data_IF_672217853869
#
_entry.id   IF_672217853869
#
_cell.length_a   1.000
_cell.length_b   1.000
_cell.length_c   1.000
_cell.angle_alpha   90.00
_cell.angle_beta   90.00
_cell.angle_gamma   90.00
#
_symmetry.space_group_name_H-M   'P 1'
#
loop_
_entity.id
_entity.type
_entity.pdbx_description
1 polymer ?
#
# COMPACT_ATOMS: atom_id res chain seq x y z
N UNK A 1 3.11 21.58 19.90
CA UNK A 1 2.72 20.12 19.85
C UNK A 1 3.14 19.32 19.11
N UNK A 2 3.13 18.53 19.86
CA UNK A 2 4.31 17.19 19.70
C UNK A 2 3.55 15.77 18.36
N UNK A 3 4.12 15.90 17.63
CA UNK A 3 3.58 14.77 16.53
C UNK A 3 4.24 13.26 17.28
N UNK A 4 3.45 12.65 17.21
CA UNK A 4 3.48 10.99 17.82
C UNK A 4 3.16 10.43 16.95
N UNK A 5 4.03 9.32 16.53
CA UNK A 5 3.98 8.05 15.76
C UNK A 5 2.70 7.10 16.56
N UNK A 6 2.00 6.50 15.40
CA UNK A 6 1.10 5.26 15.93
C UNK A 6 1.44 4.67 16.63
N UNK A 7 2.68 4.20 16.38
CA UNK A 7 3.86 3.08 17.03
C UNK A 7 4.36 3.57 18.35
N UNK A 8 4.54 4.59 18.36
CA UNK A 8 5.13 5.72 19.64
C UNK A 8 4.03 5.43 20.60
N UNK A 9 3.12 5.98 20.01
CA UNK A 9 2.01 6.42 20.69
C UNK A 9 1.38 5.26 21.56
N UNK A 10 1.34 4.25 21.41
CA UNK A 10 1.19 2.90 21.88
C UNK A 10 2.13 1.94 22.84
N UNK A 11 3.26 2.20 22.64
CA UNK A 11 4.42 1.59 23.02
C UNK A 11 5.32 2.06 24.09
N UNK A 12 5.04 1.38 25.37
CA UNK A 12 5.41 0.97 26.59
C UNK A 12 5.94 -0.08 26.29
N UNK A 13 7.39 -0.38 25.85
CA UNK A 13 8.37 -2.20 25.43
C UNK A 13 7.64 -2.45 24.33
N UNK A 14 8.49 -2.74 23.30
CA UNK A 14 8.38 -3.80 22.63
C UNK A 14 7.88 -3.72 21.00
N UNK A 15 8.83 -3.59 20.12
CA UNK A 15 8.49 -3.97 18.91
C UNK A 15 8.21 -2.86 18.11
N UNK A 16 9.15 -2.24 16.82
CA UNK A 16 8.83 -1.37 16.33
C UNK A 16 8.26 -2.83 14.38
N UNK A 17 7.40 -2.93 14.29
CA UNK A 17 7.23 -3.69 12.84
C UNK A 17 6.62 -2.96 12.21
N UNK A 18 7.22 -2.63 11.10
CA UNK A 18 7.14 -2.01 9.43
C UNK A 18 6.57 -3.40 8.64
N UNK A 19 5.13 -3.02 8.47
CA UNK A 19 4.16 -3.85 7.96
C UNK A 19 4.54 -4.51 6.79
N UNK A 20 5.48 -5.56 6.29
CA UNK A 20 5.87 -5.96 4.95
C UNK A 20 5.00 -5.81 4.03
N UNK A 21 6.28 -4.76 2.54
CA UNK A 21 5.62 -4.63 1.63
C UNK A 21 5.66 -6.10 0.97
N UNK A 22 4.42 -5.97 -0.29
CA UNK A 22 4.17 -6.93 -1.54
C UNK A 22 4.48 -7.84 -1.75
N UNK A 23 5.66 -8.95 -0.81
CA UNK A 23 6.69 -9.39 -1.67
C UNK A 23 6.42 -10.76 -0.97
N UNK A 24 5.16 -11.02 -0.27
CA UNK A 24 5.00 -12.76 0.26
C UNK A 24 5.05 -13.76 -0.90
N UNK A 25 5.83 -14.45 -1.10
CA UNK A 25 5.73 -15.75 -1.65
C UNK A 25 4.49 -16.67 -1.85
N UNK A 26 4.03 -16.93 -3.09
CA UNK A 26 2.92 -17.72 -3.13
C UNK A 26 3.81 -18.95 -2.68
N UNK A 27 2.83 -19.94 -1.93
CA UNK A 27 2.89 -21.39 -1.26
C UNK A 27 3.60 -21.94 -2.14
N UNK A 28 3.19 -21.57 -3.61
CA UNK A 28 3.52 -23.05 -4.49
C UNK A 28 4.70 -22.40 -5.12
N UNK A 29 5.33 -21.44 -4.72
CA UNK A 29 6.45 -21.01 -5.37
C UNK A 29 7.85 -21.88 -5.44
N UNK A 30 7.95 -22.43 -4.20
CA UNK A 30 9.16 -23.28 -4.35
C UNK A 30 9.04 -24.47 -5.10
N UNK A 31 8.02 -25.43 -4.90
CA UNK A 31 7.51 -26.27 -5.45
C UNK A 31 7.43 -26.01 -7.54
N UNK A 32 6.93 -25.06 -7.22
CA UNK A 32 7.07 -24.47 -8.91
C UNK A 32 8.67 -24.06 -9.44
N UNK A 33 9.11 -23.06 -8.76
CA UNK A 33 10.58 -23.37 -9.18
C UNK A 33 11.18 -24.76 -9.49
N UNK A 34 10.90 -25.48 -8.35
CA UNK A 34 11.63 -26.82 -8.81
C UNK A 34 10.72 -27.83 -9.93
N UNK A 35 9.66 -27.72 -10.56
CA UNK A 35 9.14 -28.04 -11.84
C UNK A 35 9.62 -26.94 -12.78
N UNK A 36 9.67 -25.87 -13.00
CA UNK A 36 10.18 -25.78 -14.35
C UNK A 36 12.06 -25.79 -13.83
N UNK A 37 13.10 -25.54 -13.47
CA UNK A 37 13.98 -25.85 -13.24
C UNK A 37 14.30 -27.19 -13.86
N UNK A 38 13.43 -28.30 -13.26
CA UNK A 38 13.88 -29.84 -13.96
C UNK A 38 13.34 -29.69 -15.37
N UNK A 39 12.34 -28.89 -15.65
CA UNK A 39 11.95 -28.92 -16.81
C UNK A 39 12.36 -28.22 -17.93
N UNK A 40 13.29 -27.58 -17.32
CA UNK A 40 14.16 -26.20 -18.25
C UNK A 40 13.36 -25.37 -18.97
N UNK A 41 12.05 -25.04 -18.68
CA UNK A 41 11.10 -24.67 -19.98
C UNK A 41 10.18 -23.87 -18.53
N UNK A 42 9.68 -22.94 -18.79
CA UNK A 42 9.17 -21.75 -18.08
C UNK A 42 8.12 -21.52 -19.42
N UNK A 43 6.61 -21.59 -19.08
CA UNK A 43 5.70 -20.89 -19.51
C UNK A 43 4.48 -21.13 -18.17
N UNK A 44 3.69 -19.72 -18.64
CA UNK A 44 2.28 -19.76 -17.71
C UNK A 44 1.11 -20.79 -17.94
N UNK A 45 1.13 -21.66 -19.16
CA UNK A 45 0.27 -22.76 -19.29
C UNK A 45 0.85 -24.07 -18.79
N UNK A 46 2.00 -23.89 -18.70
CA UNK A 46 2.83 -25.46 -18.44
C UNK A 46 2.39 -25.22 -16.89
N UNK A 47 2.61 -23.88 -16.17
CA UNK A 47 2.23 -23.80 -14.84
C UNK A 47 0.75 -24.07 -14.30
N UNK A 48 0.01 -23.74 -15.19
CA UNK A 48 -1.40 -23.66 -14.76
C UNK A 48 -1.81 -24.99 -14.89
N UNK A 49 -1.73 -26.03 -15.70
CA UNK A 49 -1.97 -27.45 -16.24
C UNK A 49 -1.30 -28.41 -14.66
N UNK A 50 0.19 -27.96 -14.57
CA UNK A 50 1.30 -28.50 -13.92
C UNK A 50 0.25 -28.60 -12.09
N UNK A 51 0.07 -27.45 -11.59
CA UNK A 51 -0.77 -27.00 -10.37
C UNK A 51 -1.96 -26.75 -10.07
N UNK A 52 -2.62 -26.72 -11.31
CA UNK A 52 -4.32 -26.66 -11.26
C UNK A 52 -5.03 -25.54 -10.95
N UNK A 53 -3.96 -24.01 -11.47
CA UNK A 53 -4.03 -23.21 -10.83
C UNK A 53 -4.47 -22.34 -12.19
N UNK A 54 -5.29 -21.02 -11.63
CA UNK A 54 -5.80 -19.78 -12.67
C UNK A 54 -4.35 -19.53 -13.37
N UNK A 55 -4.89 -19.27 -14.45
CA UNK A 55 -3.79 -17.72 -15.40
C UNK A 55 -3.19 -17.00 -15.10
N UNK A 56 -3.98 -16.56 -14.05
CA UNK A 56 -3.11 -15.05 -13.16
C UNK A 56 -2.46 -15.75 -12.40
N UNK A 57 -2.65 -16.35 -11.51
CA UNK A 57 -2.17 -16.76 -10.29
C UNK A 57 -0.81 -17.85 -10.52
N UNK A 58 -0.80 -18.50 -11.84
CA UNK A 58 0.52 -19.22 -13.08
C UNK A 58 1.30 -17.78 -13.64
N UNK A 59 0.67 -16.78 -14.12
CA UNK A 59 1.33 -15.71 -14.10
C UNK A 59 2.29 -15.06 -13.52
N UNK A 60 1.34 -14.93 -11.81
CA UNK A 60 2.26 -14.47 -10.75
C UNK A 60 3.56 -15.54 -9.99
N UNK A 61 3.09 -16.54 -10.33
CA UNK A 61 4.52 -17.65 -9.82
C UNK A 61 5.77 -17.48 -11.06
N UNK A 62 5.59 -17.26 -12.90
CA UNK A 62 6.60 -16.32 -13.71
C UNK A 62 6.88 -15.45 -13.24
N UNK A 63 6.14 -14.56 -12.16
CA UNK A 63 6.68 -13.48 -12.54
C UNK A 63 7.48 -13.42 -10.99
N UNK A 64 7.21 -13.48 -10.30
CA UNK A 64 7.92 -14.08 -8.91
C UNK A 64 9.35 -14.84 -9.24
N UNK A 65 9.34 -16.03 -10.06
CA UNK A 65 10.65 -16.50 -10.35
C UNK A 65 11.46 -15.45 -11.27
N UNK A 66 11.13 -14.01 -11.96
CA UNK A 66 11.76 -13.36 -12.41
C UNK A 66 12.43 -12.84 -11.60
N UNK A 67 11.90 -12.27 -10.68
CA UNK A 67 12.30 -11.38 -9.84
C UNK A 67 13.28 -11.81 -8.75
N UNK A 68 13.01 -13.02 -8.58
CA UNK A 68 14.07 -14.13 -7.92
C UNK A 68 15.31 -14.51 -8.54
N UNK A 69 15.46 -14.10 -9.78
CA UNK A 69 16.50 -14.32 -10.69
C UNK A 69 16.74 -16.18 -10.97
N UNK A 70 15.58 -16.97 -10.78
CA UNK A 70 15.07 -18.16 -11.27
C UNK A 70 15.12 -18.57 -12.48
N UNK A 71 14.27 -17.52 -13.60
CA UNK A 71 13.96 -17.70 -14.95
C UNK A 71 14.57 -16.04 -15.23
N UNK A 72 15.10 -15.99 -16.76
CA UNK A 72 15.19 -14.44 -17.02
C UNK A 72 14.18 -13.81 -17.77
N UNK A 73 14.22 -12.09 -17.97
CA UNK A 73 13.42 -11.69 -18.53
C UNK A 73 12.63 -12.44 -20.09
N UNK A 74 11.24 -11.63 -20.10
CA UNK A 74 10.60 -12.09 -20.97
C UNK A 74 12.05 -11.76 -22.69
N UNK A 75 12.09 -12.59 -23.55
CA UNK A 75 12.53 -12.62 -24.82
C UNK A 75 11.80 -12.23 -26.02
N UNK A 76 12.36 -11.53 -27.03
CA UNK A 76 11.77 -11.00 -28.19
C UNK A 76 10.63 -11.81 -28.69
N UNK A 77 10.89 -12.99 -28.45
CA UNK A 77 10.12 -14.24 -28.98
C UNK A 77 9.15 -14.98 -27.95
N UNK A 78 8.82 -13.90 -26.72
CA UNK A 78 8.16 -14.45 -25.31
C UNK A 78 8.56 -15.47 -24.35
N UNK A 79 9.61 -15.99 -24.94
CA UNK A 79 10.34 -17.15 -24.01
C UNK A 79 10.93 -16.62 -23.15
N UNK A 80 11.03 -17.23 -21.65
CA UNK A 80 12.42 -17.09 -21.07
C UNK A 80 12.77 -18.36 -20.92
N UNK A 81 14.00 -18.14 -20.50
CA UNK A 81 15.41 -19.09 -20.11
C UNK A 81 15.42 -19.39 -18.19
N UNK A 82 15.81 -20.25 -18.20
CA UNK A 82 15.80 -21.00 -16.49
C UNK A 82 17.76 -20.64 -16.14
N UNK A 83 17.58 -19.65 -15.32
CA UNK A 83 18.96 -19.31 -15.24
C UNK A 83 19.74 -19.94 -14.40
N UNK A 84 19.19 -20.90 -13.39
CA UNK A 84 19.61 -21.28 -12.09
C UNK A 84 19.48 -23.35 -11.98
N UNK A 85 20.24 -24.04 -11.27
CA UNK A 85 20.01 -25.50 -11.30
C UNK A 85 19.55 -25.75 -10.08
N UNK A 86 18.81 -27.09 -9.91
CA UNK A 86 18.08 -27.78 -8.88
C UNK A 86 18.79 -27.79 -7.76
N UNK A 87 20.73 -28.59 -8.11
CA UNK A 87 21.48 -28.42 -6.82
C UNK A 87 21.83 -27.12 -6.58
N UNK A 88 21.50 -25.87 -6.87
CA UNK A 88 22.07 -24.60 -6.63
C UNK A 88 20.81 -23.93 -5.96
N UNK A 89 19.09 -24.50 -6.45
CA UNK A 89 17.90 -23.38 -5.78
C UNK A 89 18.15 -24.29 -4.07
N UNK A 90 17.64 -22.97 -3.55
CA UNK A 90 17.11 -23.40 -1.56
C UNK A 90 16.73 -21.87 -2.15
N UNK A 91 15.16 -22.11 -1.47
CA UNK A 91 14.50 -21.25 -0.66
C UNK A 91 15.15 -20.18 0.26
N UNK A 92 15.98 -20.49 0.71
CA UNK A 92 16.52 -19.52 1.98
C UNK A 92 17.54 -18.84 1.26
N UNK A 93 17.52 -18.66 0.20
CA UNK A 93 19.03 -18.30 0.21
C UNK A 93 17.93 -16.76 -0.82
N UNK A 94 16.51 -17.24 -0.97
CA UNK A 94 16.04 -15.89 -1.06
C UNK A 94 15.32 -15.17 -0.20
N UNK A 95 15.03 -16.11 1.38
CA UNK A 95 14.68 -15.75 2.39
C UNK A 95 16.00 -14.70 2.64
N UNK A 96 16.94 -15.06 2.76
CA UNK A 96 18.20 -14.22 3.37
C UNK A 96 18.17 -13.06 2.02
N UNK A 97 18.32 -13.17 0.83
CA UNK A 97 18.37 -11.56 0.06
C UNK A 97 17.34 -10.82 0.33
N UNK A 98 16.38 -11.17 0.74
CA UNK A 98 15.38 -10.28 1.39
C UNK A 98 15.15 -10.37 2.54
N UNK A 99 15.95 -10.39 3.87
CA UNK A 99 15.99 -9.74 4.79
C UNK A 99 17.48 -9.19 4.85
N UNK A 100 18.27 -9.33 3.46
CA UNK A 100 19.26 -8.21 3.48
C UNK A 100 18.73 -7.04 2.95
N UNK A 101 17.89 -7.21 1.70
CA UNK A 101 17.70 -5.70 1.11
C UNK A 101 16.76 -5.20 2.20
N UNK A 102 15.64 -5.82 2.73
CA UNK A 102 14.97 -5.81 4.11
C UNK A 102 15.88 -4.50 4.95
N UNK A 103 16.83 -5.52 5.70
CA UNK A 103 17.87 -4.81 6.54
C UNK A 103 18.11 -3.29 6.21
N UNK A 104 19.17 -3.54 4.43
CA UNK A 104 19.65 -2.40 4.10
C UNK A 104 18.94 -1.37 3.91
N UNK A 105 17.17 -1.70 3.31
CA UNK A 105 16.57 -0.42 3.52
C UNK A 105 16.03 0.42 4.38
N UNK A 106 16.06 -0.33 5.63
CA UNK A 106 15.53 0.02 6.86
C UNK A 106 16.89 1.06 7.30
N UNK A 107 17.79 0.19 7.33
CA UNK A 107 19.25 1.31 7.70
C UNK A 107 19.37 2.91 6.94
N UNK A 108 19.19 2.75 5.99
CA UNK A 108 19.25 3.93 4.99
C UNK A 108 17.85 4.46 5.32
N UNK A 109 16.96 4.18 5.70
CA UNK A 109 15.65 4.63 6.30
C UNK A 109 15.86 5.63 7.50
N UNK A 110 16.48 4.76 8.28
CA UNK A 110 16.51 5.28 9.46
C UNK A 110 17.69 6.21 9.69
N UNK A 111 18.78 5.92 8.69
CA UNK A 111 19.39 7.06 8.65
C UNK A 111 19.06 8.50 8.04
N UNK A 112 18.14 8.72 7.00
CA UNK A 112 17.52 9.90 6.45
C UNK A 112 16.34 10.94 7.38
N UNK A 113 15.81 9.24 8.16
CA UNK A 113 14.99 9.98 9.69
C UNK A 113 15.76 10.73 10.62
N UNK A 114 16.50 10.15 10.90
CA UNK A 114 17.65 10.86 11.72
C UNK A 114 17.99 12.25 11.45
N UNK A 115 18.11 12.60 10.19
CA UNK A 115 18.78 13.87 9.90
C UNK A 115 17.14 15.10 9.95
N UNK A 116 16.34 14.08 9.82
CA UNK A 116 15.17 15.10 9.49
C UNK A 116 15.15 15.72 11.08
N UNK A 117 14.81 17.44 10.47
CA UNK A 117 14.18 18.29 11.99
C UNK A 117 13.14 18.07 12.78
N UNK A 118 12.07 17.83 12.03
CA UNK A 118 10.70 17.46 12.87
C UNK A 118 10.25 16.37 12.22
N UNK A 119 8.62 15.63 13.00
CA UNK A 119 8.00 14.15 12.60
C UNK A 119 6.99 14.64 11.61
N UNK A 120 6.83 15.81 11.02
CA UNK A 120 6.12 15.50 9.91
C UNK A 120 7.38 15.32 8.33
N UNK A 121 8.86 15.80 8.60
CA UNK A 121 9.43 15.65 7.96
C UNK A 121 10.16 14.29 7.69
N UNK A 122 10.21 13.72 9.20
CA UNK A 122 10.71 12.40 9.41
C UNK A 122 9.34 11.34 8.24
N UNK A 123 8.07 11.73 8.95
CA UNK A 123 7.08 10.80 8.36
C UNK A 123 7.13 11.29 6.63
N UNK A 124 7.40 12.33 6.05
CA UNK A 124 7.74 12.70 4.52
C UNK A 124 8.77 11.45 3.79
N UNK A 125 10.08 11.64 4.70
CA UNK A 125 10.71 11.06 4.23
C UNK A 125 10.48 9.02 4.04
N UNK A 126 9.52 9.06 5.46
CA UNK A 126 9.17 7.71 5.15
C UNK A 126 8.20 7.25 4.11
N UNK A 127 7.20 8.37 3.69
CA UNK A 127 6.49 7.73 2.93
C UNK A 127 7.26 7.93 1.77
N UNK A 128 7.68 8.51 0.99
CA UNK A 128 8.53 8.44 -0.30
C UNK A 128 9.45 7.36 -0.38
N UNK A 129 10.48 6.96 0.69
CA UNK A 129 10.73 5.93 0.74
C UNK A 129 10.70 4.17 0.79
N UNK A 130 9.78 4.73 1.43
CA UNK A 130 8.52 3.19 1.09
C UNK A 130 7.31 3.46 0.36
N UNK A 131 7.17 4.17 -0.55
CA UNK A 131 5.99 4.56 -1.61
C UNK A 131 4.99 4.50 -1.45
N UNK A 132 4.66 4.74 -0.06
CA UNK A 132 3.09 4.16 0.86
C UNK A 132 2.61 5.45 1.37
N UNK A 133 1.39 6.08 1.44
CA UNK A 133 1.06 6.58 2.44
C UNK A 133 1.44 6.37 4.32
N UNK A 134 1.60 7.32 4.95
CA UNK A 134 2.04 7.41 6.10
C UNK A 134 0.89 8.08 7.02
N UNK A 135 0.59 7.81 8.14
CA UNK A 135 -0.53 8.42 8.88
C UNK A 135 0.69 8.21 10.45
N UNK A 136 0.10 9.86 10.88
CA UNK A 136 0.28 9.89 12.42
C UNK A 136 -0.39 10.76 13.07
N UNK A 137 -0.29 11.12 14.24
CA UNK A 137 -1.40 11.46 15.45
C UNK A 137 -0.21 13.05 15.70
N UNK A 138 -1.44 13.45 15.99
CA UNK A 138 -0.63 15.13 16.00
C UNK A 138 -1.51 15.10 17.30
N UNK A 139 -0.61 15.87 18.56
CA UNK A 139 -1.67 16.14 19.88
C UNK A 139 -2.49 17.48 19.35
N UNK A 140 -3.44 17.16 19.83
CA UNK A 140 -4.34 18.60 19.65
C UNK A 140 -4.10 19.69 20.75
N UNK A 141 -3.81 19.14 21.42
CA UNK A 141 -3.65 19.75 23.20
C UNK A 141 -4.64 19.52 24.20
N UNK A 142 -5.89 19.45 23.69
CA UNK A 142 -7.48 19.42 24.23
C UNK A 142 -7.48 18.07 24.68
N UNK A 143 -8.40 17.91 25.78
CA UNK A 143 -9.24 16.59 26.45
C UNK A 143 -10.45 16.40 25.75
N UNK A 144 -11.00 15.39 25.79
CA UNK A 144 -12.50 14.99 25.61
C UNK A 144 -13.14 15.26 26.78
N UNK A 145 -14.28 15.25 26.88
CA UNK A 145 -15.32 14.94 27.96
C UNK A 145 -14.76 14.25 29.12
N UNK A 146 -14.59 13.06 29.11
CA UNK A 146 -14.20 11.42 29.48
C UNK A 146 -12.96 11.92 29.69
N UNK A 147 -12.21 13.09 29.61
CA UNK A 147 -10.07 12.77 30.20
C UNK A 147 -9.57 12.76 29.21
N UNK A 148 -10.47 11.61 28.11
CA UNK A 148 -9.08 11.28 27.31
C UNK A 148 -8.33 12.22 26.09
N UNK A 149 -6.81 12.76 26.22
CA UNK A 149 -6.45 13.14 25.22
C UNK A 149 -6.96 13.12 23.43
N UNK A 150 -7.09 14.22 23.02
CA UNK A 150 -7.70 14.44 21.86
C UNK A 150 -6.67 14.64 20.44
N UNK A 151 -6.34 13.38 19.90
CA UNK A 151 -5.55 13.52 18.60
C UNK A 151 -5.74 14.24 17.15
N UNK A 152 -5.48 14.40 16.29
CA UNK A 152 -5.44 14.66 15.17
C UNK A 152 -4.90 13.78 14.44
N UNK A 153 -5.58 12.81 13.58
CA UNK A 153 -5.08 11.84 12.48
C UNK A 153 -4.77 12.17 11.39
N UNK A 154 -3.05 12.55 11.02
CA UNK A 154 -2.43 13.30 9.97
C UNK A 154 -2.13 11.90 9.05
N UNK A 155 -1.98 12.57 7.89
CA UNK A 155 -1.14 11.70 6.85
C UNK A 155 -0.29 12.32 5.91
N UNK A 156 0.31 11.99 5.13
CA UNK A 156 1.39 11.98 4.35
C UNK A 156 1.39 11.17 2.69
N UNK A 157 0.81 11.65 1.58
CA UNK A 157 0.82 10.82 0.43
C UNK A 157 2.38 11.20 -0.39
N UNK A 158 2.81 10.57 -0.41
CA UNK A 158 4.24 10.64 -1.24
C UNK A 158 3.51 10.57 -3.20
N UNK A 159 3.03 10.19 -3.29
CA UNK A 159 2.43 9.65 -4.87
C UNK A 159 2.62 10.86 -5.99
N UNK A 160 2.25 12.18 -5.18
CA UNK A 160 2.28 13.30 -6.47
C UNK A 160 4.20 14.02 -6.71
N UNK A 161 4.56 13.44 -5.47
CA UNK A 161 5.97 13.98 -5.38
C UNK A 161 6.85 12.94 -6.04
N UNK A 162 6.50 11.52 -6.09
CA UNK A 162 7.11 10.72 -6.82
C UNK A 162 7.11 10.90 -8.00
N UNK A 163 6.03 10.51 -8.66
CA UNK A 163 5.34 11.18 -10.18
C UNK A 163 6.04 12.26 -10.67
N UNK A 164 6.34 13.34 -10.07
CA UNK A 164 6.96 14.79 -10.37
C UNK A 164 8.45 14.25 -10.98
N UNK A 165 9.07 12.98 -10.56
CA UNK A 165 10.04 12.90 -9.93
C UNK A 165 10.51 11.99 -11.72
N UNK A 166 9.52 11.30 -11.69
CA UNK A 166 9.52 9.71 -12.04
C UNK A 166 9.82 10.26 -13.68
N UNK A 167 10.58 9.57 -14.50
CA UNK A 167 11.36 9.84 -16.00
C UNK A 167 9.34 9.11 -17.15
N UNK A 168 9.25 9.85 -17.70
CA UNK A 168 7.99 9.47 -18.76
C UNK A 168 8.35 8.87 -19.35
N UNK A 169 7.97 7.27 -19.40
CA UNK A 169 8.05 5.99 -20.24
C UNK A 169 7.17 5.51 -21.18
N UNK A 170 6.32 6.45 -21.14
CA UNK A 170 5.26 5.89 -22.38
C UNK A 170 5.21 6.19 -23.51
N UNK A 171 5.51 5.50 -24.63
CA UNK A 171 5.59 6.27 -25.68
C UNK A 171 4.31 6.56 -26.62
N UNK A 172 4.85 7.30 -27.47
CA UNK A 172 3.47 7.44 -28.70
C UNK A 172 3.15 6.00 -29.04
N UNK A 173 4.08 5.08 -29.53
CA UNK A 173 3.29 3.40 -30.16
C UNK A 173 2.63 2.67 -28.99
N UNK A 174 2.89 2.85 -27.36
CA UNK A 174 2.28 2.55 -27.03
C UNK A 174 1.09 2.00 -26.37
N UNK A 175 0.31 3.50 -26.50
CA UNK A 175 -0.85 3.82 -25.85
C UNK A 175 -1.99 4.88 -27.38
N UNK A 176 -2.75 4.36 -27.91
CA UNK A 176 -3.64 5.62 -28.61
C UNK A 176 -3.71 6.90 -28.02
N UNK A 177 -3.07 7.29 -26.88
CA UNK A 177 -3.54 8.87 -25.84
C UNK A 177 -2.74 9.07 -25.09
N UNK A 178 -1.64 8.56 -25.88
CA UNK A 178 -0.11 9.28 -25.64
C UNK A 178 -0.12 10.74 -25.14
N UNK A 179 -0.68 11.57 -25.95
CA UNK A 179 -0.43 12.89 -25.90
C UNK A 179 -1.47 13.47 -24.78
N UNK A 180 -2.40 12.51 -24.09
CA UNK A 180 -3.35 13.22 -23.33
C UNK A 180 -3.18 12.47 -21.74
N UNK A 181 -1.90 11.23 -21.78
CA UNK A 181 -2.01 10.70 -20.72
C UNK A 181 -0.79 11.03 -19.97
N UNK A 182 -0.06 11.41 -19.00
CA UNK A 182 0.76 11.16 -18.21
C UNK A 182 1.08 10.07 -17.10
N UNK A 183 0.60 9.11 -17.52
CA UNK A 183 0.43 7.61 -16.44
C UNK A 183 -0.87 7.19 -16.03
N UNK A 184 -0.64 6.64 -14.98
CA UNK A 184 -1.87 5.78 -14.56
C UNK A 184 -1.80 5.75 -12.99
N UNK A 185 -3.03 6.63 -12.51
CA UNK A 185 -3.25 6.64 -11.14
C UNK A 185 -4.06 5.25 -10.45
N UNK A 186 -3.72 4.53 -9.28
CA UNK A 186 -4.37 3.45 -8.67
C UNK A 186 -5.20 4.37 -7.91
N UNK A 187 -6.51 3.41 -7.82
CA UNK A 187 -7.85 4.07 -6.99
C UNK A 187 -7.84 2.64 -6.13
N UNK A 188 -7.76 2.90 -4.96
CA UNK A 188 -7.80 1.77 -4.26
C UNK A 188 -9.81 1.70 -3.56
N UNK A 189 -10.31 0.91 -3.27
CA UNK A 189 -11.86 0.79 -2.96
C UNK A 189 -11.59 0.98 -1.60
N UNK A 190 -12.22 1.97 -1.50
CA UNK A 190 -12.79 2.85 0.26
C UNK A 190 -13.77 2.05 0.73
N UNK A 191 -13.55 0.59 1.51
CA UNK A 191 -14.04 -0.11 2.32
C UNK A 191 -13.35 -0.81 3.35
N UNK A 192 -13.77 -1.26 4.68
CA UNK A 192 -13.26 -1.87 5.69
C UNK A 192 -12.78 -3.05 5.64
N UNK A 193 -12.93 -3.78 4.43
CA UNK A 193 -12.64 -5.00 4.07
C UNK A 193 -10.79 -4.57 3.32
N UNK A 194 -10.89 -3.70 2.99
CA UNK A 194 -9.61 -3.47 1.45
C UNK A 194 -8.73 -3.44 2.59
N UNK A 195 -7.62 -3.98 2.34
CA UNK A 195 -6.36 -4.03 3.18
C UNK A 195 -5.43 -2.74 2.95
N UNK A 196 -4.80 -2.91 4.08
CA UNK A 196 -3.87 -1.69 4.29
C UNK A 196 -2.79 -1.77 3.31
N UNK A 197 -2.29 -2.16 2.85
CA UNK A 197 -1.02 -2.54 1.93
C UNK A 197 -2.12 -1.73 0.54
N UNK A 198 -3.08 -2.65 0.04
CA UNK A 198 -3.64 -1.43 -0.99
C UNK A 198 -4.08 -0.10 -0.54
N UNK A 199 -5.12 -0.10 0.51
CA UNK A 199 -5.03 1.64 0.97
C UNK A 199 -3.79 2.53 0.88
N UNK A 200 -2.77 2.18 1.48
CA UNK A 200 -1.80 2.60 1.64
C UNK A 200 -1.13 3.14 0.17
N UNK A 201 -1.74 2.68 -0.99
CA UNK A 201 -1.49 2.85 -2.45
C UNK A 201 -2.19 3.91 -3.11
N UNK A 202 -2.93 4.35 -2.50
CA UNK A 202 -4.03 4.94 -2.99
C UNK A 202 -3.67 6.33 -3.51
N UNK A 203 -4.18 6.55 -4.80
CA UNK A 203 -3.52 7.73 -5.35
C UNK A 203 -1.98 7.56 -6.00
N UNK A 204 -1.66 6.27 -6.38
CA UNK A 204 -0.35 5.99 -6.67
C UNK A 204 -0.19 6.37 -8.16
N UNK A 205 0.96 7.23 -8.56
CA UNK A 205 1.51 6.99 -10.32
C UNK A 205 2.35 6.57 -10.22
N UNK A 206 2.36 5.76 -11.91
CA UNK A 206 3.01 5.45 -12.53
C UNK A 206 3.10 5.80 -13.86
N UNK A 207 4.10 6.20 -14.48
CA UNK A 207 4.44 6.31 -15.65
C UNK A 207 4.72 5.71 -17.10
N UNK A 208 4.51 4.66 -16.48
CA UNK A 208 5.18 3.80 -17.73
C UNK A 208 3.88 3.08 -18.45
N UNK A 209 3.88 2.35 -19.34
CA UNK A 209 3.26 1.35 -19.94
C UNK A 209 2.75 0.46 -19.25
N UNK A 210 0.69 0.59 -19.57
CA UNK A 210 -0.22 -0.82 -18.92
C UNK A 210 0.48 -2.13 -18.34
N UNK A 211 1.08 -2.80 -19.27
CA UNK A 211 1.66 -4.16 -18.98
C UNK A 211 2.80 -3.85 -17.77
N UNK A 212 3.15 -2.92 -17.92
CA UNK A 212 4.22 -2.57 -16.43
C UNK A 212 3.83 -2.35 -15.02
N UNK A 213 2.03 -2.21 -14.80
CA UNK A 213 2.61 -1.39 -14.07
C UNK A 213 2.47 -2.15 -12.78
N UNK A 214 2.27 -1.91 -11.62
CA UNK A 214 3.24 -2.84 -10.74
C UNK A 214 1.55 -3.24 -10.11
N UNK A 215 1.68 -4.46 -9.43
CA UNK A 215 0.42 -5.12 -8.91
C UNK A 215 0.36 -4.97 -7.37
N UNK A 216 -1.34 -4.44 -7.37
CA UNK A 216 -0.93 -3.64 -5.81
C UNK A 216 -2.32 -4.58 -5.13
N UNK A 217 -2.84 -5.36 -5.92
CA UNK A 217 -4.26 -5.84 -5.81
C UNK A 217 -4.07 -7.60 -5.73
N UNK A 218 -4.19 -8.11 -5.11
CA UNK A 218 -4.42 -9.44 -5.03
C UNK A 218 -5.65 -9.97 -5.28
N UNK A 219 -6.88 -9.11 -5.45
CA UNK A 219 -8.49 -9.37 -5.80
C UNK A 219 -8.87 -8.02 -6.48
N UNK A 220 -9.66 -8.18 -8.00
CA UNK A 220 -10.05 -7.09 -9.03
C UNK A 220 -10.61 -5.65 -8.05
N UNK A 221 -11.80 -6.69 -7.09
CA UNK A 221 -12.23 -5.20 -6.45
C UNK A 221 -11.93 -4.45 -4.81
N UNK A 222 -10.15 -4.84 -5.02
CA UNK A 222 -9.20 -3.99 -4.13
C UNK A 222 -9.07 -2.70 -4.74
N UNK A 223 -8.82 -2.46 -6.23
CA UNK A 223 -8.71 -0.94 -6.72
C UNK A 223 -8.75 -1.32 -7.79
N UNK A 224 -8.47 -0.47 -8.42
CA UNK A 224 -8.12 -0.42 -10.12
C UNK A 224 -6.93 0.77 -10.33
N UNK A 225 -6.32 0.65 -11.40
CA UNK A 225 -5.69 1.65 -12.09
C UNK A 225 -6.46 2.65 -13.44
N UNK A 226 -6.45 3.92 -13.09
CA UNK A 226 -7.26 4.45 -14.09
C UNK A 226 -6.21 5.55 -14.91
N UNK A 227 -6.15 5.58 -16.03
CA UNK A 227 -6.12 6.83 -16.93
C UNK A 227 -5.31 7.73 -15.88
N UNK A 228 -4.65 8.35 -15.83
CA UNK A 228 -4.22 10.29 -14.87
C UNK A 228 -3.66 11.34 -16.52
N UNK A 229 -4.93 11.73 -16.47
CA UNK A 229 -4.74 12.67 -17.58
C UNK A 229 -3.68 13.89 -17.45
N UNK A 230 -2.80 14.44 -18.56
CA UNK A 230 -1.71 15.88 -18.21
C UNK A 230 -3.08 16.69 -17.82
N UNK A 231 -2.24 17.82 -17.00
CA UNK A 231 -2.90 18.96 -16.86
C UNK A 231 -3.45 19.56 -17.85
N UNK A 232 -4.13 20.49 -17.87
CA UNK A 232 -4.97 21.32 -18.86
C UNK A 232 -3.57 22.63 -19.72
N UNK A 233 -2.96 22.56 -18.44
CA UNK A 233 -1.98 23.77 -18.74
C UNK A 233 -0.38 22.83 -19.19
N UNK A 234 -0.33 21.32 -19.11
CA UNK A 234 0.85 21.08 -20.08
C UNK A 234 -0.17 20.49 -21.38
N UNK A 235 -1.02 20.68 -21.49
CA UNK A 235 -1.93 20.47 -23.05
C UNK A 235 -1.79 21.80 -23.88
N UNK A 236 -1.27 22.66 -22.89
CA UNK A 236 -1.16 23.78 -23.52
C UNK A 236 -2.48 25.14 -23.91
N UNK A 237 -3.55 24.35 -22.75
CA UNK A 237 -4.94 25.19 -22.13
C UNK A 237 -4.33 25.99 -21.25
N UNK A 238 -4.92 27.37 -21.23
CA UNK A 238 -4.84 28.39 -19.89
C UNK A 238 -6.03 28.35 -19.56
N UNK A 239 -6.27 27.22 -18.76
CA UNK A 239 -7.88 27.12 -17.89
C UNK A 239 -7.45 26.21 -16.55
N UNK A 240 -8.03 26.83 -15.44
CA UNK A 240 -8.03 25.98 -14.10
C UNK A 240 -8.25 24.43 -14.45
N UNK A 241 -7.48 23.64 -13.58
CA UNK A 241 -7.76 22.45 -13.39
C UNK A 241 -9.30 22.11 -12.71
N UNK A 242 -9.67 21.31 -13.01
CA UNK A 242 -11.21 20.31 -12.39
C UNK A 242 -10.81 20.51 -10.78
N UNK A 243 -11.79 20.97 -9.73
CA UNK A 243 -11.76 20.50 -8.62
C UNK A 243 -11.58 18.75 -8.71
N UNK A 244 -11.02 18.68 -6.90
CA UNK A 244 -10.77 17.31 -6.67
C UNK A 244 -12.59 16.68 -6.89
N UNK A 245 -12.48 15.53 -7.54
CA UNK A 245 -14.24 14.52 -7.34
C UNK A 245 -14.42 14.16 -5.89
N UNK A 246 -15.29 13.09 -5.87
CA UNK A 246 -16.01 12.35 -4.91
C UNK A 246 -15.67 11.06 -5.11
N UNK A 247 -15.38 9.98 -4.59
CA UNK A 247 -15.37 8.42 -4.88
C UNK A 247 -16.72 7.86 -4.01
N UNK A 248 -16.81 6.84 -4.10
CA UNK A 248 -17.79 5.90 -3.49
C UNK A 248 -17.03 5.01 -2.53
N UNK A 249 -17.61 4.63 -1.48
CA UNK A 249 -17.01 4.07 -0.11
C UNK A 249 -17.90 3.23 0.92
N UNK A 250 -17.97 2.58 1.80
CA UNK A 250 -18.85 2.31 2.64
C UNK A 250 -19.82 3.02 3.88
N UNK A 251 -19.31 4.49 3.38
CA UNK A 251 -19.79 5.44 4.19
C UNK A 251 -20.28 6.11 3.29
N UNK A 252 -20.72 6.03 2.25
CA UNK A 252 -21.24 7.19 0.76
C UNK A 252 -19.77 7.90 -0.11
N UNK A 253 -20.40 8.96 0.09
CA UNK A 253 -19.36 9.40 -0.71
C UNK A 253 -18.51 10.10 0.01
N UNK A 254 -16.52 10.35 -0.53
CA UNK A 254 -15.79 10.86 -0.05
C UNK A 254 -14.76 11.00 -0.33
N UNK A 255 -13.89 11.90 -0.32
CA UNK A 255 -12.66 12.67 -1.27
C UNK A 255 -12.03 12.08 -2.12
N UNK A 256 -11.79 12.22 -3.23
CA UNK A 256 -11.72 11.65 -4.22
C UNK A 256 -10.07 11.41 -3.57
N UNK A 257 -9.03 11.99 -2.84
CA UNK A 257 -8.14 11.19 -2.05
C UNK A 257 -8.09 10.51 -1.13
N UNK A 258 -9.49 10.46 -0.55
CA UNK A 258 -9.98 9.59 0.35
C UNK A 258 -10.32 10.28 1.68
N UNK A 259 -9.81 11.09 1.94
CA UNK A 259 -10.21 11.92 3.00
C UNK A 259 -9.84 11.66 4.39
N UNK A 260 -10.04 11.53 5.07
CA UNK A 260 -10.28 11.62 6.29
C UNK A 260 -11.09 10.15 6.59
N UNK A 261 -11.55 9.59 5.72
CA UNK A 261 -12.24 8.32 5.69
C UNK A 261 -11.02 7.40 5.36
N UNK A 262 -9.92 7.96 4.64
CA UNK A 262 -8.84 6.64 4.18
C UNK A 262 -7.97 6.73 5.74
N UNK A 263 -7.68 7.67 6.09
CA UNK A 263 -6.89 8.11 7.23
C UNK A 263 -7.88 7.20 8.31
N UNK A 264 -8.87 6.72 8.60
CA UNK A 264 -9.16 6.23 9.59
C UNK A 264 -9.21 4.47 8.80
N UNK A 265 -9.72 4.31 7.96
CA UNK A 265 -9.53 2.88 7.29
C UNK A 265 -7.73 2.23 7.60
N UNK A 266 -7.09 3.19 7.61
CA UNK A 266 -5.32 2.70 7.31
C UNK A 266 -5.02 2.52 8.91
N UNK A 267 -5.59 3.66 9.78
CA UNK A 267 -5.60 3.18 11.15
C UNK A 267 -6.52 2.33 12.42
N UNK A 268 -7.45 2.05 11.50
CA UNK A 268 -8.21 0.76 11.96
C UNK A 268 -7.21 -0.51 11.44
N UNK A 269 -6.85 -0.34 10.55
CA UNK A 269 -6.33 -1.63 9.36
C UNK A 269 -5.08 -1.29 10.65
N UNK A 270 -4.06 -0.73 11.04
CA UNK A 270 -2.47 -0.56 11.74
C UNK A 270 -2.85 -0.97 13.14
N UNK A 271 -4.57 -0.94 13.96
CA UNK A 271 -4.35 -1.32 15.27
C UNK A 271 -4.93 -2.86 14.76
N UNK A 272 -5.70 -3.29 13.68
CA UNK A 272 -5.77 -4.81 13.40
C UNK A 272 -4.25 -5.71 13.39
N UNK A 273 -3.31 -5.10 13.03
CA UNK A 273 -2.23 -5.59 12.57
C UNK A 273 -0.97 -5.57 14.12
N UNK A 274 -1.81 -5.07 14.85
CA UNK A 274 -0.64 -4.57 16.05
C UNK A 274 -0.86 -6.19 16.84
N UNK A 275 0.16 -6.55 17.44
CA UNK A 275 0.47 -7.61 18.05
C UNK A 275 0.18 -7.46 19.69
N UNK A 276 -1.23 -7.16 20.04
CA UNK A 276 -1.73 -6.95 21.07
C UNK A 276 -2.82 -7.01 21.70
N UNK A 277 -3.33 -7.62 22.75
CA UNK A 277 -4.70 -8.07 23.38
C UNK A 277 -5.41 -7.55 22.96
N UNK A 278 -6.65 -7.97 23.07
CA UNK A 278 -8.32 -7.61 22.65
C UNK A 278 -8.12 -6.31 23.36
N UNK A 279 -8.43 -6.28 24.64
CA UNK A 279 -8.60 -5.54 25.55
C UNK A 279 -7.86 -3.80 25.26
N UNK A 280 -6.64 -3.97 24.51
CA UNK A 280 -6.08 -3.06 24.36
C UNK A 280 -6.36 -2.75 23.24
N UNK A 281 -6.91 -3.22 22.06
CA UNK A 281 -7.23 -2.89 20.70
C UNK A 281 -8.49 -2.09 20.82
N UNK A 282 -9.61 -2.20 22.08
CA UNK A 282 -10.57 -2.07 22.25
C UNK A 282 -10.27 -0.58 22.67
N UNK A 283 -9.61 -0.74 23.57
CA UNK A 283 -9.36 0.94 24.43
C UNK A 283 -8.59 1.69 22.71
N UNK A 284 -7.71 1.84 22.37
CA UNK A 284 -7.79 2.17 20.96
C UNK A 284 -8.72 2.54 20.25
N UNK A 285 -9.51 1.81 19.69
CA UNK A 285 -10.74 2.52 19.31
C UNK A 285 -11.31 3.05 19.94
N UNK A 286 -11.66 3.23 21.26
CA UNK A 286 -12.67 4.29 22.25
C UNK A 286 -11.62 5.37 22.21
N UNK A 287 -10.49 5.45 21.78
CA UNK A 287 -9.69 6.77 22.14
C UNK A 287 -10.58 7.04 20.98
N UNK A 288 -9.85 6.04 19.75
CA UNK A 288 -9.97 6.94 18.13
C UNK A 288 -11.70 7.69 18.29
N UNK A 289 -12.55 7.22 18.77
CA UNK A 289 -13.98 7.73 18.88
C UNK A 289 -13.93 9.21 18.98
N UNK A 290 -12.77 9.58 19.55
CA UNK A 290 -12.58 11.35 20.28
C UNK A 290 -12.04 11.63 19.39
N UNK A 291 -11.34 11.18 18.50
CA UNK A 291 -10.19 12.13 17.70
C UNK A 291 -10.60 12.30 16.16
N UNK A 292 -10.39 13.12 16.03
CA UNK A 292 -10.61 14.21 14.51
C UNK A 292 -9.23 13.72 13.31
N UNK A 293 -9.75 13.82 12.08
CA UNK A 293 -9.02 13.70 10.83
C UNK A 293 -8.80 15.13 10.61
N UNK A 294 -7.25 14.93 9.71
CA UNK A 294 -6.62 15.94 9.32
C UNK A 294 -7.82 16.89 8.16
N UNK A 295 -8.18 16.51 8.06
CA UNK A 295 -9.81 18.02 7.65
C UNK A 295 -10.38 17.94 8.00
N UNK A 296 -10.47 17.93 8.93
CA UNK A 296 -11.55 18.14 10.17
C UNK A 296 -12.69 17.17 10.68
N UNK A 297 -12.71 15.97 9.78
CA UNK A 297 -14.09 14.90 10.22
C UNK A 297 -13.46 14.50 11.75
N UNK A 298 -14.88 14.32 12.15
CA UNK A 298 -14.42 13.39 13.82
C UNK A 298 -14.36 12.29 13.01
N UNK A 299 -13.24 11.29 13.92
CA UNK A 299 -13.93 9.84 13.28
C UNK A 299 -14.46 9.28 14.12
N UNK A 300 -15.60 9.41 14.76
CA UNK A 300 -16.75 8.79 15.37
C UNK A 300 -17.91 8.88 14.04
N UNK A 301 -17.73 9.51 13.42
CA UNK A 301 -18.71 9.76 12.37
C UNK A 301 -18.53 8.48 11.59
N UNK A 302 -17.62 8.24 11.23
CA UNK A 302 -16.81 6.61 10.44
C UNK A 302 -17.56 5.71 11.52
N UNK A 303 -17.27 5.51 12.84
CA UNK A 303 -17.60 4.31 13.32
C UNK A 303 -19.22 4.22 13.80
N UNK A 304 -20.03 5.37 14.18
CA UNK A 304 -21.41 5.52 14.35
C UNK A 304 -21.92 4.80 13.28
N UNK A 305 -21.47 4.75 11.52
CA UNK A 305 -21.95 3.90 10.64
C UNK A 305 -21.88 2.53 10.85
N UNK A 306 -20.90 2.20 11.61
CA UNK A 306 -21.08 0.60 11.91
C UNK A 306 -21.58 0.07 13.17
N UNK A 307 -22.61 0.69 13.89
CA UNK A 307 -23.17 0.35 15.37
C UNK A 307 -23.42 1.48 15.98
N UNK A 308 -24.32 1.39 16.56
CA UNK A 308 -25.62 2.37 17.40
C UNK A 308 -24.84 2.97 19.17
N UNK A 309 -23.56 2.31 19.32
CA UNK A 309 -23.11 2.46 20.75
C UNK A 309 -21.32 1.66 20.54
N UNK A 310 -20.75 2.69 21.11
CA UNK A 310 -19.26 2.46 21.13
C UNK A 310 -18.81 1.05 21.94
N UNK A 311 -19.33 0.47 22.61
CA UNK A 311 -19.24 -0.96 23.17
C UNK A 311 -19.43 -1.84 21.67
N UNK A 312 -20.56 -1.53 21.46
CA UNK A 312 -21.20 -2.79 19.65
C UNK A 312 -19.95 -2.40 18.72
N UNK A 313 -19.67 -0.83 18.65
CA UNK A 313 -18.53 -0.31 17.80
C UNK A 313 -17.40 -1.30 17.73
N UNK A 314 -16.82 -1.03 19.61
CA UNK A 314 -15.75 -1.73 19.75
C UNK A 314 -15.39 -2.92 19.96
N UNK A 315 -16.72 -3.96 20.12
CA UNK A 315 -17.27 -5.66 20.13
C UNK A 315 -16.81 -5.73 18.55
N UNK A 316 -17.39 -5.43 17.62
CA UNK A 316 -17.99 -5.67 16.11
C UNK A 316 -16.95 -5.41 15.36
N UNK A 317 -15.66 -4.14 15.72
CA UNK A 317 -14.35 -4.10 15.10
C UNK A 317 -13.18 -5.01 15.69
N UNK A 318 -13.83 -5.43 17.11
CA UNK A 318 -12.40 -6.14 17.12
C UNK A 318 -13.33 -8.05 17.17
N UNK A 319 -14.17 -8.03 16.08
CA UNK A 319 -14.45 -9.60 15.87
C UNK A 319 -14.57 -9.51 14.32
N UNK A 320 -14.60 -8.03 13.75
CA UNK A 320 -13.68 -8.27 12.47
C UNK A 320 -12.80 -7.59 12.00
N UNK A 321 -11.75 -7.52 13.20
CA UNK A 321 -10.02 -7.37 13.63
C UNK A 321 -9.53 -8.47 14.08
#
# INVERSE_FOLDING_TARGET
MNPVRIDTFFTYRGSATVSDDGWELDPLFDEAVRYVVTQRKVSVSGIQRQFRIGYNRAAMLVEQMEDAGVISEQGHNGNREVMTELSEWDISKIEALKRNRFKQHNDELKEKIALANSVPEQQRISAITNRKIVIWLEDTGSLSPSGFQVFRLRSFSPFSYLAAHQKNMIKSDDVEYSDIIDGYKFIATMQMRTPASVLSQHGRIEKVPVHRLPRIVRQEWQGIWLPNPKSFRNMGLDIDEMPPGTMASDVGQVPADGGDYLRFLLFINHIKSLEADTTKKKELIRTAYFMVGQDGEPLSKFMDKFGDNLEQISSRLAREL
#
